data_IF_913485958895
#
_entry.id   IF_913485958895
#
_cell.length_a   1.000
_cell.length_b   1.000
_cell.length_c   1.000
_cell.angle_alpha   90.00
_cell.angle_beta   90.00
_cell.angle_gamma   90.00
#
_symmetry.space_group_name_H-M   'P 1'
#
loop_
_entity.id
_entity.type
_entity.pdbx_description
1 polymer ?
#
# COMPACT_ATOMS: atom_id res chain seq x y z
N UNK A 1 7.47 -15.90 -7.24
CA UNK A 1 5.88 -15.79 -5.79
C UNK A 1 6.62 -15.76 -4.86
N UNK A 2 6.54 -14.74 -3.90
CA UNK A 2 7.36 -14.91 -2.72
C UNK A 2 6.76 -15.91 -1.71
N UNK A 3 6.98 -17.01 -1.63
CA UNK A 3 6.89 -17.86 -0.70
C UNK A 3 6.79 -17.62 1.08
N UNK A 4 6.29 -16.10 1.37
CA UNK A 4 6.22 -16.16 2.67
C UNK A 4 7.39 -15.61 3.28
N UNK A 5 8.56 -16.22 3.05
CA UNK A 5 10.04 -16.73 3.49
C UNK A 5 10.09 -15.51 5.00
N UNK A 6 10.54 -15.80 6.59
CA UNK A 6 10.61 -16.96 6.51
C UNK A 6 8.82 -17.97 7.18
N UNK A 7 7.87 -17.10 6.78
CA UNK A 7 6.52 -17.60 7.39
C UNK A 7 5.75 -17.95 6.58
N UNK A 8 4.72 -19.66 6.56
CA UNK A 8 3.90 -20.00 5.92
C UNK A 8 2.72 -18.33 5.71
N UNK A 9 1.65 -18.36 5.09
CA UNK A 9 0.12 -18.44 4.94
C UNK A 9 -1.07 -18.40 6.15
N UNK A 10 -0.63 -19.71 6.54
CA UNK A 10 -0.72 -20.00 7.82
C UNK A 10 -0.38 -19.19 9.08
N UNK A 11 0.89 -19.23 9.08
CA UNK A 11 1.81 -18.47 10.34
C UNK A 11 1.40 -16.94 10.03
N UNK A 12 1.36 -16.72 8.88
CA UNK A 12 0.89 -15.21 9.04
C UNK A 12 -0.68 -14.58 9.67
N UNK A 13 -1.44 -15.91 8.95
CA UNK A 13 -2.69 -15.73 9.31
C UNK A 13 -3.29 -15.78 10.92
N UNK A 14 -2.26 -17.06 12.03
CA UNK A 14 -1.99 -16.77 12.67
C UNK A 14 -1.60 -15.82 14.25
N UNK A 15 -0.61 -15.27 13.21
CA UNK A 15 -0.53 -13.77 14.05
C UNK A 15 -1.32 -12.89 13.85
N UNK A 16 -1.79 -12.14 12.55
CA UNK A 16 -2.99 -10.85 12.51
C UNK A 16 -3.91 -11.88 13.50
N UNK A 17 -4.54 -12.62 13.51
CA UNK A 17 -5.74 -13.09 14.42
C UNK A 17 -5.19 -12.46 15.62
N UNK A 18 -3.83 -13.52 16.13
CA UNK A 18 -3.51 -12.83 17.63
C UNK A 18 -3.42 -11.39 18.18
N UNK A 19 -3.03 -10.34 16.63
CA UNK A 19 -3.00 -9.50 16.87
C UNK A 19 -4.15 -8.80 16.91
N UNK A 20 -5.18 -9.11 16.06
CA UNK A 20 -6.80 -8.50 16.40
C UNK A 20 -7.45 -9.18 17.75
N UNK A 21 -6.97 -9.87 18.43
CA UNK A 21 -7.86 -10.63 19.45
C UNK A 21 -7.38 -9.93 20.74
N UNK A 22 -5.93 -9.15 20.69
CA UNK A 22 -5.62 -8.64 21.67
C UNK A 22 -5.91 -7.34 21.73
N UNK A 23 -6.40 -6.71 20.68
CA UNK A 23 -6.86 -5.20 20.82
C UNK A 23 -7.96 -4.96 21.57
N UNK A 24 -8.08 -3.86 22.45
CA UNK A 24 -9.42 -3.69 23.37
C UNK A 24 -10.99 -3.30 22.10
N UNK A 25 -11.75 -4.37 22.99
CA UNK A 25 -12.95 -4.27 21.96
C UNK A 25 -13.64 -3.09 21.09
N UNK A 26 -13.78 -1.68 22.28
CA UNK A 26 -13.99 -0.44 21.47
C UNK A 26 -13.03 0.47 20.76
N UNK A 27 -11.86 -0.20 20.37
CA UNK A 27 -10.61 0.00 19.57
C UNK A 27 -10.75 -0.13 18.14
N UNK A 28 -10.82 1.57 17.64
CA UNK A 28 -10.86 1.47 15.59
C UNK A 28 -9.20 1.12 15.55
N UNK A 29 -9.00 0.16 14.62
CA UNK A 29 -8.15 -0.02 13.90
C UNK A 29 -7.60 0.27 12.56
N UNK A 30 -6.54 0.85 12.13
CA UNK A 30 -5.80 1.02 10.89
C UNK A 30 -5.32 -0.10 10.42
N UNK A 31 -4.75 -0.98 9.92
CA UNK A 31 -4.51 -1.76 9.32
C UNK A 31 -3.43 -1.99 7.98
N UNK A 32 -1.94 -1.92 8.06
CA UNK A 32 -1.10 -1.65 7.44
C UNK A 32 -0.85 -2.69 7.07
N UNK A 33 -0.31 -3.30 5.83
CA UNK A 33 0.20 -4.50 5.61
C UNK A 33 0.75 -4.46 4.42
N UNK A 34 1.97 -5.84 3.71
CA UNK A 34 2.88 -5.05 2.57
C UNK A 34 1.88 -5.86 1.44
N UNK A 35 1.30 -6.77 1.67
CA UNK A 35 0.32 -7.76 0.39
C UNK A 35 -1.54 -7.48 1.21
N UNK A 36 -1.98 -7.01 0.40
CA UNK A 36 -3.21 -6.49 0.19
C UNK A 36 -4.10 -8.09 0.55
N UNK A 37 -5.66 -8.28 0.64
CA UNK A 37 -6.46 -9.15 0.64
C UNK A 37 -6.85 -9.75 -0.66
N UNK A 38 -6.59 -11.26 -0.74
CA UNK A 38 -6.94 -12.00 -1.98
C UNK A 38 -7.76 -11.76 -2.48
N UNK A 39 -8.54 -11.16 -4.20
CA UNK A 39 -9.77 -11.02 -4.71
C UNK A 39 -10.15 -9.92 -4.56
N UNK A 40 -9.52 -9.04 -4.15
CA UNK A 40 -10.23 -7.82 -4.37
C UNK A 40 -9.79 -6.58 -5.23
N UNK A 41 -10.17 -5.83 -5.92
CA UNK A 41 -9.65 -5.22 -7.05
C UNK A 41 -7.80 -4.29 -7.37
N UNK A 42 -7.66 -4.24 -6.24
CA UNK A 42 -6.43 -3.83 -5.45
C UNK A 42 -5.62 -4.69 -5.81
N UNK A 43 -5.83 -6.24 -5.60
CA UNK A 43 -4.85 -7.06 -5.85
C UNK A 43 -4.97 -7.68 -7.42
N UNK A 44 -3.44 -8.50 -7.83
CA UNK A 44 -3.98 -8.87 -8.93
C UNK A 44 -4.36 -10.26 -8.90
N UNK A 45 -4.78 -11.22 -9.21
CA UNK A 45 -5.13 -12.32 -9.60
C UNK A 45 -5.12 -12.36 -11.55
N UNK A 46 -3.72 -13.31 -12.04
CA UNK A 46 -3.67 -13.32 -13.13
C UNK A 46 -4.36 -15.02 -13.49
N UNK A 47 -5.62 -15.36 -14.60
CA UNK A 47 -5.61 -16.62 -14.81
C UNK A 47 -4.43 -16.97 -14.96
N UNK A 48 -4.39 -18.63 -14.91
CA UNK A 48 -3.62 -19.36 -15.28
C UNK A 48 -3.68 -19.52 -17.23
N UNK A 49 -2.42 -18.84 -17.57
CA UNK A 49 -2.15 -18.24 -18.94
C UNK A 49 -3.36 -19.42 -20.19
N UNK A 50 -4.51 -18.27 -20.51
CA UNK A 50 -5.65 -19.15 -21.14
C UNK A 50 -5.08 -19.38 -22.39
N UNK A 51 -3.95 -18.87 -22.91
CA UNK A 51 -3.10 -18.91 -24.17
C UNK A 51 -2.75 -20.41 -25.08
N UNK A 52 -3.77 -21.02 -26.06
CA UNK A 52 -3.92 -22.46 -26.00
C UNK A 52 -2.88 -23.02 -27.06
N UNK A 53 -1.71 -22.17 -26.56
CA UNK A 53 -0.54 -22.76 -27.67
C UNK A 53 1.04 -22.71 -26.91
N UNK A 54 0.87 -22.79 -25.69
CA UNK A 54 2.44 -22.99 -25.25
C UNK A 54 2.57 -24.02 -24.40
N UNK A 55 3.65 -24.86 -24.57
CA UNK A 55 3.65 -25.76 -23.73
C UNK A 55 4.29 -25.81 -21.87
N UNK A 56 4.56 -24.22 -21.71
CA UNK A 56 5.09 -23.78 -20.92
C UNK A 56 3.55 -23.05 -20.21
N UNK A 57 2.77 -23.87 -20.20
CA UNK A 57 1.03 -23.38 -19.37
C UNK A 57 1.66 -23.22 -17.66
N UNK A 58 1.32 -22.17 -16.90
CA UNK A 58 1.70 -21.74 -15.65
C UNK A 58 0.55 -22.84 -15.54
N UNK A 59 0.50 -24.40 -14.47
CA UNK A 59 -0.42 -24.76 -13.95
C UNK A 59 -1.59 -24.20 -12.71
N UNK A 60 -1.10 -22.73 -12.44
CA UNK A 60 -1.33 -21.71 -11.22
C UNK A 60 -1.85 -20.68 -11.25
N UNK A 61 -2.81 -19.98 -10.96
CA UNK A 61 -2.95 -18.58 -11.15
C UNK A 61 -2.51 -17.58 -10.21
N UNK A 62 -1.77 -16.50 -10.71
CA UNK A 62 -0.78 -15.78 -9.99
C UNK A 62 -1.82 -14.99 -8.54
N UNK A 63 -1.72 -15.08 -7.92
CA UNK A 63 -2.19 -14.24 -6.87
C UNK A 63 -1.66 -13.50 -6.16
N UNK A 64 -1.58 -11.94 -6.24
CA UNK A 64 -0.63 -11.18 -5.08
C UNK A 64 -1.07 -10.80 -4.31
N UNK A 65 -2.41 -11.25 -3.44
CA UNK A 65 -2.79 -11.18 -2.41
C UNK A 65 -3.14 -12.62 -1.21
N UNK A 66 -3.03 -11.86 -0.31
CA UNK A 66 -3.31 -12.86 1.02
C UNK A 66 -4.74 -13.43 1.11
N UNK A 67 -5.00 -15.08 1.02
CA UNK A 67 -6.38 -15.16 1.13
C UNK A 67 -6.30 -15.47 2.39
N UNK A 68 -5.26 -15.58 3.71
CA UNK A 68 -5.49 -15.49 5.04
C UNK A 68 -6.08 -14.20 5.62
N UNK A 69 -5.41 -12.93 5.33
CA UNK A 69 -5.75 -11.55 5.24
C UNK A 69 -7.41 -11.67 5.17
N UNK A 70 -7.49 -11.85 3.75
CA UNK A 70 -9.07 -11.78 3.52
C UNK A 70 -10.33 -12.74 4.46
N UNK A 71 -9.59 -13.74 4.94
CA UNK A 71 -10.42 -14.64 6.02
C UNK A 71 -10.57 -13.72 6.79
N UNK A 72 -9.30 -13.27 7.82
CA UNK A 72 -9.59 -12.13 8.51
C UNK A 72 -9.91 -11.53 8.67
N UNK A 73 -9.96 -10.45 7.42
CA UNK A 73 -11.15 -9.22 7.55
C UNK A 73 -12.14 -9.50 7.14
N UNK A 74 -12.38 -10.36 6.53
CA UNK A 74 -14.29 -11.05 6.00
C UNK A 74 -14.73 -11.05 8.21
N UNK A 75 -14.03 -11.60 8.74
CA UNK A 75 -14.84 -11.90 10.15
C UNK A 75 -15.29 -11.04 10.64
N UNK A 76 -16.58 -11.04 11.74
CA UNK A 76 -17.22 -10.33 12.10
C UNK A 76 -16.02 -9.16 13.15
N UNK A 77 -15.43 -9.44 13.87
CA UNK A 77 -14.28 -8.58 15.04
C UNK A 77 -13.92 -8.07 13.67
N UNK A 78 -13.02 -8.19 12.40
CA UNK A 78 -12.59 -7.30 12.04
C UNK A 78 -13.52 -5.97 11.04
N UNK A 79 -14.66 -6.83 10.72
CA UNK A 79 -15.63 -6.09 10.05
C UNK A 79 -16.37 -4.91 11.15
N UNK A 80 -16.22 -4.93 12.40
CA UNK A 80 -16.28 -4.09 13.02
C UNK A 80 -16.13 -3.21 13.77
N UNK A 81 -14.13 -3.37 13.74
CA UNK A 81 -13.04 -2.90 14.31
C UNK A 81 -12.27 -1.64 13.19
N UNK A 82 -11.63 -2.62 12.32
CA UNK A 82 -11.03 -2.15 10.61
C UNK A 82 -11.44 -1.43 10.11
N UNK A 83 -10.84 0.14 10.23
CA UNK A 83 -11.81 1.44 9.93
C UNK A 83 -11.01 1.51 8.67
N UNK A 84 -9.80 0.94 8.17
CA UNK A 84 -8.99 1.20 6.81
C UNK A 84 -8.14 0.16 6.59
N UNK A 85 -8.24 -0.56 5.58
CA UNK A 85 -6.68 -1.43 5.64
C UNK A 85 -5.82 -0.70 3.83
N UNK A 86 -4.69 -0.52 4.28
CA UNK A 86 -3.49 -0.05 3.58
C UNK A 86 -2.93 -1.28 3.07
N UNK A 87 -2.25 -1.56 1.99
CA UNK A 87 -1.02 -2.11 1.58
C UNK A 87 -0.36 -1.64 -0.26
N UNK A 88 0.53 -2.56 0.16
CA UNK A 88 0.84 -2.37 -1.32
C UNK A 88 1.48 -4.02 -1.98
N UNK A 89 2.88 -3.98 -2.12
CA UNK A 89 3.26 -5.51 -2.96
C UNK A 89 3.29 -5.64 -4.52
N UNK A 90 1.59 -5.36 -5.04
CA UNK A 90 1.36 -6.11 -6.30
C UNK A 90 1.87 -5.27 -7.22
N UNK A 91 2.26 -3.60 -7.43
CA UNK A 91 2.69 -2.73 -8.22
C UNK A 91 1.49 -2.48 -9.57
N UNK A 92 0.99 -3.70 -10.06
CA UNK A 92 -0.49 -3.37 -10.54
C UNK A 92 -1.63 -3.11 -9.72
N UNK A 93 -2.52 -2.68 -9.36
CA UNK A 93 -3.63 -3.12 -8.66
C UNK A 93 -3.71 -0.89 -7.84
N UNK A 94 -3.22 -0.26 -8.69
CA UNK A 94 -3.43 0.96 -7.35
C UNK A 94 -5.28 1.63 -7.78
N UNK A 95 -5.21 1.67 -6.53
CA UNK A 95 -6.15 2.52 -6.14
C UNK A 95 -6.78 1.90 -4.49
N UNK A 96 -8.65 2.09 -5.16
CA UNK A 96 -9.31 1.67 -4.17
C UNK A 96 -10.32 0.87 -3.98
N UNK A 97 -10.69 0.03 -2.90
CA UNK A 97 -11.66 -0.25 -3.43
C UNK A 97 -12.79 -1.43 -1.49
N UNK A 98 -12.97 -2.23 -1.85
CA UNK A 98 -13.65 -2.43 -0.17
C UNK A 98 -13.59 -4.50 0.02
N UNK A 99 -13.69 -4.79 1.11
CA UNK A 99 -13.73 -5.94 1.87
C UNK A 99 -15.47 -6.08 2.53
N UNK A 100 -15.97 -5.64 2.31
CA UNK A 100 -17.42 -5.69 3.19
C UNK A 100 -17.38 -4.29 3.45
N UNK A 101 -17.16 -4.16 4.63
CA UNK A 101 -17.66 -2.62 5.12
C UNK A 101 -15.76 -1.83 5.50
N UNK A 102 -15.08 -2.69 5.22
CA UNK A 102 -13.75 -2.23 5.10
C UNK A 102 -13.37 -1.77 4.12
N UNK A 103 -13.13 -0.49 3.86
CA UNK A 103 -11.82 0.44 2.58
C UNK A 103 -10.49 -0.44 2.74
N UNK A 104 -10.27 -0.55 1.39
CA UNK A 104 -9.25 -0.96 0.94
C UNK A 104 -8.20 0.12 0.06
N UNK A 105 -6.94 0.26 0.58
CA UNK A 105 -6.25 1.18 -0.08
C UNK A 105 -4.91 0.68 -0.49
N UNK A 106 -4.82 0.82 -2.15
CA UNK A 106 -3.20 0.41 -2.70
C UNK A 106 -2.64 1.74 -3.16
N UNK A 107 -1.89 2.22 -2.96
CA UNK A 107 -1.02 3.43 -2.82
C UNK A 107 -0.39 2.91 -4.70
N UNK A 108 -0.26 2.07 -4.23
CA UNK A 108 0.73 1.69 -5.65
C UNK A 108 2.52 1.97 -5.56
N UNK A 109 3.52 2.16 -6.13
CA UNK A 109 4.65 2.33 -6.35
C UNK A 109 4.91 3.32 -6.63
N UNK A 110 6.08 3.84 -5.83
CA UNK A 110 6.35 5.61 -5.92
C UNK A 110 7.03 5.67 -7.34
N UNK A 111 7.51 5.04 -7.32
CA UNK A 111 8.90 4.57 -8.84
C UNK A 111 7.66 4.08 -10.00
N UNK A 112 7.04 3.19 -9.75
CA UNK A 112 6.33 2.92 -11.31
C UNK A 112 4.89 3.65 -11.31
N UNK A 113 4.17 3.77 -10.57
CA UNK A 113 2.95 4.79 -10.87
C UNK A 113 2.96 6.26 -10.21
N UNK A 114 4.06 6.49 -9.58
CA UNK A 114 4.33 7.72 -9.10
C UNK A 114 2.81 8.53 -8.64
N UNK A 115 2.30 7.60 -7.46
CA UNK A 115 0.85 7.81 -7.10
C UNK A 115 1.16 7.66 -5.34
N UNK A 116 0.21 8.20 -5.05
CA UNK A 116 -0.16 8.11 -3.30
C UNK A 116 -1.68 8.20 -3.01
N UNK A 117 -2.10 7.54 -1.63
CA UNK A 117 -3.04 7.90 -1.13
C UNK A 117 -3.39 8.89 -0.09
N UNK A 118 -4.25 9.87 -0.55
CA UNK A 118 -4.68 10.92 0.61
C UNK A 118 -5.61 10.60 1.25
N UNK A 119 -5.89 9.56 2.44
CA UNK A 119 -6.90 9.39 3.46
C UNK A 119 -6.75 10.34 4.73
N UNK A 120 -8.51 10.80 4.57
CA UNK A 120 -8.87 11.47 5.83
C UNK A 120 -9.61 10.54 6.51
N UNK A 121 -9.17 10.59 7.64
CA UNK A 121 -9.83 10.00 8.89
C UNK A 121 -10.76 11.23 9.95
N UNK A 122 -11.92 10.76 10.02
CA UNK A 122 -12.67 11.74 11.22
C UNK A 122 -13.00 10.74 12.25
N UNK A 123 -12.88 11.22 13.40
CA UNK A 123 -13.19 11.13 14.44
C UNK A 123 -14.69 10.88 14.97
N UNK A 124 -15.76 10.71 15.23
CA UNK A 124 -17.11 10.14 15.65
C UNK A 124 -16.94 11.23 17.03
N UNK A 125 -17.20 12.11 17.44
CA UNK A 125 -17.27 12.70 18.83
C UNK A 125 -18.77 12.29 19.59
N UNK A 126 -18.72 11.41 20.38
CA UNK A 126 -20.05 10.70 21.12
C UNK A 126 -20.52 11.66 21.55
N UNK A 127 -22.33 11.11 21.58
CA UNK A 127 -23.21 11.60 22.85
C UNK A 127 -22.85 10.75 23.94
N UNK A 128 -23.43 11.55 25.22
CA UNK A 128 -22.70 11.49 26.07
C UNK A 128 -22.80 10.03 26.54
N UNK A 129 -23.58 9.00 26.66
CA UNK A 129 -24.31 7.89 27.28
C UNK A 129 -23.65 6.77 26.86
N UNK A 130 -22.30 6.87 25.40
CA UNK A 130 -21.83 5.66 25.12
C UNK A 130 -20.05 6.24 25.13
N UNK A 131 -18.85 5.77 26.31
CA UNK A 131 -18.06 5.99 25.84
C UNK A 131 -17.19 5.48 24.57
N UNK A 132 -17.35 4.80 23.62
CA UNK A 132 -16.26 4.59 21.99
C UNK A 132 -16.19 5.43 21.45
N UNK A 133 -15.31 6.08 21.45
CA UNK A 133 -14.77 7.06 20.21
C UNK A 133 -14.19 6.23 18.71
N UNK A 134 -15.18 6.24 18.10
CA UNK A 134 -14.53 6.03 17.00
C UNK A 134 -14.53 6.91 15.87
N UNK A 135 -13.16 5.81 14.87
CA UNK A 135 -12.86 6.57 14.09
C UNK A 135 -13.28 6.27 12.03
N UNK A 136 -13.75 6.85 11.57
CA UNK A 136 -14.23 6.61 9.90
C UNK A 136 -13.26 6.99 9.13
N UNK A 137 -13.26 6.60 8.13
CA UNK A 137 -12.58 7.12 6.64
C UNK A 137 -13.84 7.91 6.14
N UNK A 138 -13.55 9.93 6.16
CA UNK A 138 -14.26 10.66 5.84
C UNK A 138 -14.14 11.11 4.18
N UNK A 139 -13.13 10.37 3.48
CA UNK A 139 -12.25 10.72 2.03
C UNK A 139 -11.51 10.15 1.89
N UNK A 140 -11.33 9.47 0.86
CA UNK A 140 -9.95 8.93 0.56
C UNK A 140 -9.64 8.85 -1.30
N UNK A 141 -8.37 9.21 -0.92
CA UNK A 141 -8.21 9.89 -2.63
C UNK A 141 -6.86 9.50 -3.13
N UNK A 142 -6.67 9.00 -4.34
CA UNK A 142 -5.50 8.69 -4.73
C UNK A 142 -4.81 9.64 -6.10
N UNK A 143 -3.90 9.82 -5.41
CA UNK A 143 -3.00 11.14 -6.58
C UNK A 143 -2.03 10.76 -7.25
N UNK A 144 -1.58 11.29 -8.20
CA UNK A 144 -0.52 11.02 -8.89
C UNK A 144 0.26 12.26 -9.10
N UNK A 145 1.55 11.85 -8.98
CA UNK A 145 2.90 13.06 -9.10
C UNK A 145 3.14 13.26 -10.35
N UNK A 146 2.62 14.01 -11.15
CA UNK A 146 2.80 14.45 -12.40
C UNK A 146 3.75 15.27 -12.63
N UNK A 147 4.76 14.93 -13.74
CA UNK A 147 6.11 16.17 -14.25
C UNK A 147 7.21 16.32 -13.32
N UNK A 148 7.61 15.16 -13.06
CA UNK A 148 8.95 15.28 -12.69
C UNK A 148 10.01 15.08 -14.11
N UNK A 149 9.48 15.88 -15.09
CA UNK A 149 10.13 16.37 -15.80
C UNK A 149 11.48 17.09 -15.36
N UNK A 150 12.98 16.76 -15.93
CA UNK A 150 13.10 18.10 -15.31
C UNK A 150 13.36 19.51 -14.97
N UNK A 151 13.17 20.31 -14.11
CA UNK A 151 13.06 21.70 -14.14
C UNK A 151 11.81 22.13 -13.69
N UNK A 152 10.56 21.31 -13.69
CA UNK A 152 9.14 21.87 -13.49
C UNK A 152 8.71 21.21 -11.93
N UNK A 153 8.20 22.42 -11.29
CA UNK A 153 7.82 22.76 -9.70
C UNK A 153 6.20 21.27 -10.07
N UNK A 154 6.40 20.22 -8.39
CA UNK A 154 5.68 19.28 -8.82
C UNK A 154 4.31 19.22 -8.70
N UNK A 155 3.75 19.58 -9.61
CA UNK A 155 2.02 19.91 -9.40
C UNK A 155 1.31 18.63 -9.21
N UNK A 156 0.68 19.19 -7.85
CA UNK A 156 -0.39 17.92 -7.69
C UNK A 156 -1.71 18.26 -8.20
N UNK A 157 -1.76 17.18 -9.63
CA UNK A 157 -3.08 17.58 -9.97
C UNK A 157 -4.22 16.75 -9.45
N UNK A 158 -5.01 17.16 -9.41
CA UNK A 158 -6.91 16.61 -8.90
C UNK A 158 -7.01 16.93 -7.26
N UNK A 159 -5.84 17.96 -6.46
CA UNK A 159 -5.81 18.13 -5.15
C UNK A 159 -7.22 19.54 -4.88
N UNK A 160 -7.74 19.90 -5.13
CA UNK A 160 -8.56 20.83 -4.70
C UNK A 160 -8.92 20.44 -3.61
N UNK A 161 -8.12 20.33 -2.48
CA UNK A 161 -8.26 20.32 -1.01
C UNK A 161 -9.26 21.04 -0.32
N UNK A 162 -10.38 21.23 -0.32
CA UNK A 162 -11.07 22.23 0.74
C UNK A 162 -10.57 22.19 1.94
N UNK A 163 -9.79 22.35 2.61
CA UNK A 163 -9.52 22.00 3.91
C UNK A 163 -10.83 22.95 4.63
N UNK A 164 -11.91 22.96 5.09
CA UNK A 164 -12.82 23.44 5.41
C UNK A 164 -12.67 23.95 7.16
N UNK A 165 -11.55 23.17 7.82
CA UNK A 165 -11.00 23.33 9.10
C UNK A 165 -9.49 24.19 8.86
N UNK A 166 -9.28 25.26 9.71
CA UNK A 166 -7.88 26.29 9.98
C UNK A 166 -7.00 24.82 10.65
N UNK A 167 -7.97 24.05 11.46
CA UNK A 167 -6.83 23.17 12.33
C UNK A 167 -6.19 22.44 11.50
N UNK A 168 -7.17 21.77 10.52
CA UNK A 168 -6.50 20.70 9.53
C UNK A 168 -5.33 21.41 8.33
N UNK A 169 -5.56 22.60 8.04
CA UNK A 169 -4.53 22.95 6.84
C UNK A 169 -3.39 22.94 7.81
N UNK A 170 -2.99 23.45 9.11
CA UNK A 170 -1.61 23.46 9.46
C UNK A 170 -1.17 22.14 9.77
N UNK A 171 -1.53 20.93 10.11
CA UNK A 171 -1.54 19.19 9.97
C UNK A 171 -1.37 19.07 8.26
N UNK A 172 -2.05 19.10 7.91
CA UNK A 172 -1.72 18.81 6.29
C UNK A 172 -0.58 19.50 5.70
N UNK A 173 -0.39 20.62 5.50
CA UNK A 173 1.09 21.27 5.95
C UNK A 173 2.14 20.60 6.32
N UNK A 174 1.96 20.34 7.93
CA UNK A 174 3.39 19.48 8.78
C UNK A 174 3.35 17.78 7.97
N UNK A 175 2.24 17.67 7.71
CA UNK A 175 2.65 16.08 6.96
C UNK A 175 3.04 16.15 5.53
N UNK A 176 2.77 17.51 4.72
CA UNK A 176 3.29 17.56 3.50
C UNK A 176 5.19 17.57 3.38
N UNK A 177 5.19 18.47 4.69
CA UNK A 177 6.47 19.00 4.98
C UNK A 177 7.39 17.57 5.48
N UNK A 178 7.05 16.81 6.26
CA UNK A 178 7.70 15.30 6.29
C UNK A 178 7.75 14.47 5.45
N UNK A 179 7.09 14.29 4.96
CA UNK A 179 6.87 13.64 3.92
C UNK A 179 7.98 14.06 2.66
N UNK A 180 8.15 15.20 2.11
CA UNK A 180 8.83 15.94 1.65
C UNK A 180 10.27 15.90 2.15
N UNK A 181 10.65 16.06 3.12
CA UNK A 181 12.14 15.98 4.01
C UNK A 181 12.57 14.51 3.99
N UNK A 182 11.36 13.86 4.09
CA UNK A 182 11.81 12.04 4.26
C UNK A 182 12.11 11.75 2.75
N UNK A 183 11.57 12.30 1.62
CA UNK A 183 11.55 12.01 0.42
C UNK A 183 12.97 12.90 -0.31
N UNK A 184 13.33 13.55 0.21
CA UNK A 184 14.45 14.93 -0.27
C UNK A 184 15.57 13.68 0.48
N UNK A 185 15.63 13.26 1.82
CA UNK A 185 16.74 12.39 2.38
C UNK A 185 16.98 11.26 1.71
N UNK A 186 15.92 10.65 1.44
CA UNK A 186 15.90 9.58 0.71
C UNK A 186 16.68 9.10 -0.78
N UNK A 187 16.12 10.41 -1.67
CA UNK A 187 16.73 10.69 -3.00
C UNK A 187 18.39 10.95 -2.53
N UNK A 188 18.39 11.68 -1.69
CA UNK A 188 20.26 12.28 -1.65
C UNK A 188 20.84 11.18 -0.99
N UNK A 189 19.88 9.80 0.10
CA UNK A 189 20.61 8.93 0.30
C UNK A 189 20.98 8.04 -1.28
N UNK A 190 20.21 7.80 -1.90
CA UNK A 190 20.37 7.24 -2.98
C UNK A 190 21.78 7.38 -4.10
N UNK A 191 21.60 8.60 -4.08
CA UNK A 191 22.80 9.58 -4.80
C UNK A 191 24.07 9.05 -4.48
N UNK A 192 24.09 9.08 -3.15
CA UNK A 192 25.51 8.44 -2.39
C UNK A 192 25.42 7.09 -2.23
N UNK A 193 24.72 6.45 -2.17
CA UNK A 193 24.99 5.10 -2.64
C UNK A 193 25.22 4.52 -4.12
N UNK A 194 24.94 5.55 -4.80
CA UNK A 194 25.34 5.14 -6.28
C UNK A 194 26.44 5.64 -6.64
N UNK A 195 27.16 6.68 -6.08
CA UNK A 195 28.21 7.55 -6.43
C UNK A 195 29.67 7.18 -6.59
N UNK A 196 29.59 5.50 -6.25
CA UNK A 196 31.22 5.21 -5.67
C UNK A 196 31.61 3.85 -6.16
N UNK A 197 30.55 2.95 -6.86
CA UNK A 197 30.58 2.13 -8.17
C UNK A 197 31.37 2.29 -8.75
N UNK A 198 33.04 1.77 -9.14
CA UNK A 198 33.68 1.14 -10.33
C UNK A 198 33.03 0.84 -11.75
N UNK A 199 33.35 1.80 -12.71
CA UNK A 199 33.44 1.63 -13.76
C UNK A 199 34.55 1.11 -14.67
N UNK A 200 35.01 0.00 -13.79
CA UNK A 200 36.69 -0.70 -14.58
C UNK A 200 36.06 -2.31 -14.16
N UNK A 201 35.77 -3.19 -14.92
CA UNK A 201 35.86 -4.33 -15.20
C UNK A 201 35.11 -5.28 -15.48
N UNK A 202 34.53 -4.60 -17.39
CA UNK A 202 33.47 -5.25 -18.23
C UNK A 202 34.45 -5.61 -19.44
N UNK A 203 35.92 -6.06 -20.03
CA UNK A 203 36.80 -6.01 -21.20
C UNK A 203 37.39 -6.65 -21.20
N UNK A 204 36.98 -7.87 -20.52
CA UNK A 204 37.86 -9.29 -20.47
C UNK A 204 36.71 -10.57 -20.71
N UNK A 205 36.34 -10.87 -22.15
CA UNK A 205 35.58 -11.81 -22.00
C UNK A 205 35.93 -11.92 -23.80
N UNK A 206 36.51 -11.52 -24.57
CA UNK A 206 36.66 -12.00 -25.93
C UNK A 206 38.13 -12.48 -26.04
N UNK A 207 37.99 -13.53 -26.12
CA UNK A 207 39.62 -14.53 -26.47
C UNK A 207 39.68 -15.79 -26.14
N UNK A 208 39.60 -16.42 -26.87
CA UNK A 208 39.20 -18.03 -27.04
C UNK A 208 38.70 -19.00 -27.96
N UNK A 209 38.93 -18.58 -29.39
CA UNK A 209 38.78 -19.83 -30.25
C UNK A 209 40.19 -19.69 -31.54
N UNK A 210 40.44 -20.55 -31.39
CA UNK A 210 41.66 -21.76 -32.08
C UNK A 210 42.44 -22.93 -31.78
#
# INVERSE_FOLDING_TARGET
>A
VWPGSPFTEREVAKGQRALLSRMEAESSVLLMVHCGPAGVSTTVSSTADNTLCSEDVREHPIESGSPSLRSVLSSKTAQARVVLTAHGHTHAGVGQTRLGRIPVANAGSLTMSYAFSLIVLTRELRVPDRHSRRWRVSSMQQLELKGCNEGEPLLLSGAEMFVRSPSLRTLAVVVFLLVGVLLVHLVLRGYRANGTGHYEDEYACLGGRS
#
